data_IF_126382433372
#
_entry.id   IF_126382433372
#
_cell.length_a   1.000
_cell.length_b   1.000
_cell.length_c   1.000
_cell.angle_alpha   90.00
_cell.angle_beta   90.00
_cell.angle_gamma   90.00
#
_symmetry.space_group_name_H-M   'P 1'
#
loop_
_entity.id
_entity.type
_entity.pdbx_description
1 polymer ?
#
# COMPACT_ATOMS: atom_id res chain seq x y z
N UNK A 1 -27.60 -7.25 51.78
CA UNK A 1 -27.73 -6.28 50.80
C UNK A 1 -26.44 -6.82 49.68
N UNK A 2 -25.30 -7.31 49.77
CA UNK A 2 -23.99 -7.51 49.55
C UNK A 2 -24.26 -8.09 48.03
N UNK A 3 -24.79 -9.40 48.44
CA UNK A 3 -24.45 -10.54 47.14
C UNK A 3 -25.54 -9.86 46.14
N UNK A 4 -26.32 -9.00 46.58
CA UNK A 4 -27.22 -9.25 45.34
C UNK A 4 -26.62 -7.76 44.36
N UNK A 5 -26.12 -7.07 45.09
CA UNK A 5 -25.96 -5.65 44.07
C UNK A 5 -24.27 -6.48 43.44
N UNK A 6 -23.41 -7.19 44.08
CA UNK A 6 -22.47 -8.39 43.59
C UNK A 6 -22.86 -8.87 42.11
N UNK A 7 -23.68 -9.70 42.30
CA UNK A 7 -24.61 -10.33 41.05
C UNK A 7 -25.35 -9.74 39.98
N UNK A 8 -25.61 -8.54 40.36
CA UNK A 8 -26.26 -7.58 39.72
C UNK A 8 -24.94 -7.43 38.84
N UNK A 9 -24.08 -6.27 39.39
CA UNK A 9 -22.80 -6.09 38.87
C UNK A 9 -22.02 -6.66 37.67
N UNK A 10 -21.74 -7.90 38.24
CA UNK A 10 -20.82 -9.02 37.69
C UNK A 10 -22.05 -9.40 36.14
N UNK A 11 -23.24 -9.58 36.37
CA UNK A 11 -24.40 -9.89 35.15
C UNK A 11 -24.11 -8.06 34.18
N UNK A 12 -23.80 -7.16 34.46
CA UNK A 12 -23.91 -5.90 34.20
C UNK A 12 -22.53 -5.84 33.20
N UNK A 13 -21.53 -6.16 33.94
CA UNK A 13 -19.75 -6.30 33.68
C UNK A 13 -20.32 -7.25 32.27
N UNK A 14 -20.37 -8.41 32.40
CA UNK A 14 -20.26 -9.42 31.67
C UNK A 14 -20.74 -8.83 30.21
N UNK A 15 -22.32 -8.46 30.37
CA UNK A 15 -22.77 -7.71 29.23
C UNK A 15 -22.09 -7.08 28.46
N UNK A 16 -21.50 -5.70 29.07
CA UNK A 16 -20.66 -5.19 28.45
C UNK A 16 -19.50 -5.63 27.63
N UNK A 17 -18.66 -6.41 28.53
CA UNK A 17 -18.07 -7.15 27.80
C UNK A 17 -17.84 -7.95 26.87
N UNK A 18 -19.34 -8.56 26.24
CA UNK A 18 -19.52 -8.86 25.76
C UNK A 18 -19.74 -8.15 24.32
N UNK A 19 -20.08 -6.98 24.57
CA UNK A 19 -20.54 -5.98 23.73
C UNK A 19 -19.33 -5.44 23.22
N UNK A 20 -18.50 -5.09 24.11
CA UNK A 20 -17.03 -4.60 23.70
C UNK A 20 -16.56 -5.75 22.93
N UNK A 21 -16.32 -7.01 23.02
CA UNK A 21 -15.67 -7.73 22.68
C UNK A 21 -16.47 -7.63 21.06
N UNK A 22 -17.75 -7.97 20.41
CA UNK A 22 -18.92 -7.51 19.50
C UNK A 22 -17.72 -6.31 18.47
N UNK A 23 -18.04 -5.57 19.17
CA UNK A 23 -17.55 -4.07 18.62
C UNK A 23 -15.61 -4.45 18.50
N UNK A 24 -14.84 -4.52 19.19
CA UNK A 24 -13.54 -5.42 19.02
C UNK A 24 -13.59 -6.22 17.41
N UNK A 25 -14.20 -6.93 17.63
CA UNK A 25 -14.04 -7.85 16.38
C UNK A 25 -14.64 -7.46 14.48
N UNK A 26 -15.50 -6.08 15.30
CA UNK A 26 -16.21 -5.74 13.85
C UNK A 26 -14.78 -4.53 13.96
N UNK A 27 -14.32 -4.00 14.52
CA UNK A 27 -13.37 -3.11 13.97
C UNK A 27 -12.07 -3.67 13.13
N UNK A 28 -11.56 -4.73 14.18
CA UNK A 28 -10.90 -5.73 13.61
C UNK A 28 -11.21 -6.26 12.04
N UNK A 29 -12.07 -6.84 11.91
CA UNK A 29 -12.76 -6.96 10.58
C UNK A 29 -12.64 -5.79 9.56
N UNK A 30 -12.84 -4.90 10.13
CA UNK A 30 -12.94 -3.20 9.34
C UNK A 30 -11.02 -2.93 8.78
N UNK A 31 -10.54 -2.98 9.87
CA UNK A 31 -9.07 -3.01 9.58
C UNK A 31 -8.85 -3.85 8.51
N UNK A 32 -8.68 -5.10 8.75
CA UNK A 32 -8.39 -6.51 7.80
C UNK A 32 -8.94 -5.90 6.25
N UNK A 33 -10.38 -5.11 6.22
CA UNK A 33 -10.33 -4.80 4.76
C UNK A 33 -9.55 -3.95 4.15
N UNK A 34 -9.91 -3.07 4.94
CA UNK A 34 -8.66 -1.90 4.37
C UNK A 34 -7.49 -2.09 4.01
N UNK A 35 -6.76 -2.79 4.91
CA UNK A 35 -5.41 -3.39 4.85
C UNK A 35 -5.74 -4.00 3.36
N UNK A 36 -6.67 -5.28 2.86
CA UNK A 36 -6.66 -5.65 1.87
C UNK A 36 -6.84 -4.73 0.73
N UNK A 37 -7.67 -3.53 0.39
CA UNK A 37 -8.10 -2.87 -0.21
C UNK A 37 -6.72 -1.90 -0.23
N UNK A 38 -6.27 -1.47 0.14
CA UNK A 38 -4.69 -0.90 -0.23
C UNK A 38 -3.57 -1.99 -0.94
N UNK A 39 -3.64 -3.01 -0.33
CA UNK A 39 -2.43 -3.92 -0.62
C UNK A 39 -2.97 -4.49 -2.43
N UNK A 40 -4.50 -3.98 -2.67
CA UNK A 40 -4.95 -4.31 -3.83
C UNK A 40 -4.87 -3.15 -4.54
N UNK A 41 -5.23 -1.88 -4.15
CA UNK A 41 -4.71 -0.67 -5.27
C UNK A 41 -3.14 -0.42 -5.24
N UNK A 42 -2.13 -0.36 -4.60
CA UNK A 42 -0.87 -0.43 -4.68
C UNK A 42 -0.67 -1.44 -5.74
N UNK A 43 -0.88 -2.66 -5.55
CA UNK A 43 -0.54 -3.93 -6.68
C UNK A 43 -1.56 -3.12 -8.29
N UNK A 44 -2.49 -2.85 -8.22
CA UNK A 44 -3.13 -2.05 -9.53
C UNK A 44 -1.81 -0.79 -10.06
N UNK A 45 -1.87 -0.29 -9.05
CA UNK A 45 -0.85 1.33 -9.69
C UNK A 45 0.25 0.88 -10.06
N UNK A 46 1.37 -0.19 -9.21
CA UNK A 46 2.27 -0.71 -9.80
C UNK A 46 1.91 -1.41 -11.02
N UNK A 47 1.34 -2.07 -11.25
CA UNK A 47 0.90 -2.45 -12.63
C UNK A 47 0.29 -1.83 -13.61
N UNK A 48 -0.03 -0.68 -13.95
CA UNK A 48 -0.46 0.75 -14.35
C UNK A 48 0.91 0.86 -14.89
N UNK A 49 1.65 1.68 -14.07
CA UNK A 49 3.20 2.15 -14.05
C UNK A 49 3.82 1.22 -14.60
N UNK A 50 4.06 -0.02 -14.73
CA UNK A 50 4.81 -1.03 -15.53
C UNK A 50 3.99 -0.86 -16.89
N UNK A 51 3.46 -1.19 -16.87
CA UNK A 51 2.68 -0.81 -18.30
C UNK A 51 3.13 0.20 -19.07
N UNK A 52 2.29 1.55 -18.67
CA UNK A 52 3.01 3.13 -19.18
C UNK A 52 4.69 2.68 -19.09
N UNK A 53 5.49 2.40 -18.77
CA UNK A 53 7.39 2.26 -18.83
C UNK A 53 7.18 1.35 -20.01
N UNK A 54 6.84 0.37 -20.34
CA UNK A 54 7.09 -0.43 -21.06
C UNK A 54 6.15 -0.08 -22.34
N UNK A 55 5.20 0.82 -22.28
CA UNK A 55 4.71 1.37 -23.71
C UNK A 55 5.65 2.64 -23.96
N UNK A 56 6.39 3.15 -23.77
CA UNK A 56 6.91 4.38 -23.31
C UNK A 56 8.34 3.99 -23.75
N UNK A 57 8.49 2.31 -23.24
CA UNK A 57 9.88 2.18 -24.37
C UNK A 57 9.93 1.32 -25.57
N UNK A 58 8.18 0.75 -25.54
CA UNK A 58 8.03 0.04 -27.07
C UNK A 58 7.98 1.02 -28.08
N UNK A 59 7.12 2.70 -27.67
CA UNK A 59 7.42 3.90 -28.49
C UNK A 59 8.83 4.03 -28.77
N UNK A 60 9.87 4.55 -27.70
CA UNK A 60 10.57 5.03 -27.98
C UNK A 60 11.67 3.88 -29.27
N UNK A 61 11.89 2.55 -29.20
CA UNK A 61 11.96 1.46 -30.12
C UNK A 61 11.32 1.87 -31.48
N UNK A 62 10.15 1.67 -31.69
CA UNK A 62 9.54 2.20 -32.69
C UNK A 62 10.01 3.48 -33.40
N UNK A 63 10.13 4.80 -32.45
CA UNK A 63 10.67 5.97 -33.12
C UNK A 63 11.91 5.92 -33.44
N UNK A 64 12.85 5.21 -32.74
CA UNK A 64 14.34 5.31 -33.60
C UNK A 64 14.34 3.54 -34.42
N UNK A 65 13.52 2.99 -34.63
CA UNK A 65 13.78 2.27 -36.10
C UNK A 65 12.63 2.81 -37.34
N UNK A 66 11.87 3.81 -36.89
CA UNK A 66 11.05 4.34 -37.92
C UNK A 66 12.35 5.46 -38.53
N UNK A 67 13.12 6.12 -37.43
CA UNK A 67 14.21 7.07 -37.33
C UNK A 67 15.28 6.38 -38.52
N UNK A 68 15.95 5.33 -37.67
CA UNK A 68 16.81 4.71 -39.09
C UNK A 68 16.43 4.62 -40.69
N UNK A 69 15.34 4.37 -41.02
CA UNK A 69 14.51 3.99 -41.91
C UNK A 69 14.52 5.48 -42.27
N UNK A 70 14.04 6.45 -41.91
CA UNK A 70 14.33 7.83 -42.45
C UNK A 70 15.14 8.64 -42.96
N UNK A 71 16.62 8.41 -41.86
CA UNK A 71 17.32 8.80 -42.89
C UNK A 71 18.54 8.22 -43.33
N UNK A 72 18.03 6.99 -43.86
CA UNK A 72 18.32 5.56 -44.53
C UNK A 72 19.55 5.28 -44.33
N UNK A 73 19.85 5.43 -42.85
CA UNK A 73 21.35 4.71 -42.27
C UNK A 73 20.78 3.05 -42.07
N UNK A 74 21.61 2.44 -43.20
CA UNK A 74 21.61 0.73 -43.31
C UNK A 74 22.72 0.18 -42.47
N UNK A 75 22.56 -0.26 -41.13
CA UNK A 75 23.01 -0.80 -40.41
C UNK A 75 23.03 -2.35 -41.19
N UNK A 76 23.91 -3.11 -41.92
CA UNK A 76 24.34 -4.06 -41.96
C UNK A 76 24.44 -4.81 -41.34
N UNK A 77 23.72 -6.04 -40.17
CA UNK A 77 24.20 -6.88 -39.34
C UNK A 77 25.89 -7.63 -39.55
N UNK A 78 25.82 -7.96 -40.96
CA UNK A 78 26.99 -8.30 -41.74
C UNK A 78 28.21 -7.82 -41.39
N UNK A 79 28.00 -6.34 -41.50
CA UNK A 79 28.88 -5.16 -42.10
C UNK A 79 28.75 -3.71 -41.03
N UNK A 80 29.35 -4.17 -39.44
CA UNK A 80 29.18 -2.72 -38.76
C UNK A 80 30.26 -1.87 -38.73
N UNK A 81 30.99 -1.63 -39.82
CA UNK A 81 32.29 -0.74 -40.57
C UNK A 81 31.13 -0.46 -41.86
N UNK A 82 30.32 -0.13 -42.39
CA UNK A 82 29.52 0.67 -43.50
C UNK A 82 30.43 2.12 -43.74
N UNK A 83 31.28 2.73 -43.00
CA UNK A 83 32.51 3.46 -43.41
C UNK A 83 33.31 3.34 -44.03
N UNK A 84 33.69 2.24 -43.90
CA UNK A 84 35.00 0.79 -44.80
C UNK A 84 34.89 1.01 -46.27
N UNK A 85 33.61 1.25 -46.56
CA UNK A 85 33.64 1.03 -48.06
C UNK A 85 34.61 1.65 -48.80
N UNK A 86 36.06 1.27 -49.16
CA UNK A 86 37.41 2.24 -49.53
C UNK A 86 36.90 2.50 -51.22
N UNK A 87 35.66 2.66 -51.78
CA UNK A 87 35.19 2.87 -53.16
C UNK A 87 34.51 4.20 -53.08
N UNK A 88 33.76 4.23 -51.81
CA UNK A 88 33.02 5.54 -51.25
C UNK A 88 33.65 6.64 -51.50
N UNK A 89 33.05 7.38 -52.76
CA UNK A 89 32.78 9.08 -52.97
C UNK A 89 33.15 10.17 -51.46
N UNK A 90 33.98 11.00 -51.73
CA UNK A 90 33.81 12.21 -50.97
C UNK A 90 32.57 12.76 -50.55
N UNK A 91 31.85 12.81 -51.78
CA UNK A 91 30.55 13.22 -51.76
C UNK A 91 29.50 12.36 -50.65
N UNK A 92 29.73 10.70 -50.84
CA UNK A 92 29.10 9.89 -50.10
C UNK A 92 29.06 9.83 -48.52
N UNK A 93 30.56 10.10 -48.17
CA UNK A 93 31.10 10.07 -47.06
C UNK A 93 30.64 11.08 -46.46
N UNK A 94 30.41 12.45 -47.19
CA UNK A 94 30.00 13.93 -46.24
C UNK A 94 28.55 13.69 -45.59
N UNK A 95 27.73 13.03 -46.92
CA UNK A 95 26.40 12.54 -47.09
C UNK A 95 25.80 11.95 -45.56
N UNK A 96 26.78 10.61 -45.67
CA UNK A 96 26.45 9.57 -44.52
C UNK A 96 27.12 10.19 -43.28
N UNK A 97 28.22 11.13 -42.92
CA UNK A 97 28.44 11.90 -42.09
C UNK A 97 27.36 12.53 -41.16
N UNK A 98 26.58 13.85 -42.37
CA UNK A 98 25.71 14.59 -42.16
C UNK A 98 24.43 13.39 -41.64
N UNK A 99 24.06 12.29 -42.40
CA UNK A 99 23.02 11.59 -42.15
C UNK A 99 23.16 10.96 -40.31
N UNK A 100 24.36 10.27 -40.16
CA UNK A 100 24.62 9.92 -39.08
C UNK A 100 24.52 11.12 -37.88
N UNK A 101 25.11 12.07 -38.10
CA UNK A 101 24.71 13.57 -37.04
C UNK A 101 23.65 13.82 -36.61
N UNK A 102 22.70 13.82 -37.95
CA UNK A 102 21.00 14.11 -37.56
C UNK A 102 20.67 13.28 -36.98
N UNK A 103 20.94 11.86 -37.25
CA UNK A 103 20.17 10.82 -36.50
C UNK A 103 20.77 10.65 -34.92
N UNK A 104 22.13 10.96 -34.60
CA UNK A 104 22.16 10.90 -33.64
C UNK A 104 21.65 12.37 -32.70
N UNK A 105 21.31 13.62 -33.03
CA UNK A 105 20.15 14.36 -32.86
C UNK A 105 19.38 14.24 -32.69
N UNK A 106 18.08 13.05 -33.56
CA UNK A 106 17.44 13.02 -33.53
C UNK A 106 17.10 11.48 -32.48
N UNK A 107 17.60 10.94 -32.26
CA UNK A 107 17.78 9.58 -31.29
C UNK A 107 18.16 10.78 -30.03
N UNK A 108 19.10 11.60 -29.54
CA UNK A 108 18.77 12.37 -28.18
C UNK A 108 17.44 12.89 -28.10
N UNK A 109 16.96 14.03 -28.64
CA UNK A 109 15.65 14.24 -28.77
C UNK A 109 14.73 13.64 -28.14
N UNK A 110 14.51 12.24 -29.14
CA UNK A 110 13.83 11.28 -28.53
C UNK A 110 13.76 10.55 -27.19
N UNK A 111 15.13 10.34 -26.77
CA UNK A 111 15.35 9.83 -25.84
C UNK A 111 15.69 10.58 -24.48
N UNK A 112 15.59 12.11 -24.88
CA UNK A 112 14.74 13.15 -23.79
C UNK A 112 13.64 13.47 -23.35
N UNK A 113 12.74 13.61 -24.72
CA UNK A 113 11.16 13.42 -24.45
C UNK A 113 10.83 12.00 -23.88
N UNK A 114 10.89 11.34 -23.97
CA UNK A 114 10.52 9.68 -23.32
C UNK A 114 10.85 10.15 -22.05
N UNK A 115 12.25 9.86 -21.53
CA UNK A 115 12.48 10.42 -20.57
C UNK A 115 11.74 11.32 -19.83
N UNK A 116 11.18 12.79 -20.04
CA UNK A 116 10.47 13.62 -19.56
C UNK A 116 8.70 13.24 -19.43
N UNK A 117 8.56 12.57 -20.37
CA UNK A 117 7.23 11.39 -20.38
C UNK A 117 7.09 10.94 -19.33
N UNK A 118 8.36 9.89 -19.38
CA UNK A 118 8.41 8.99 -18.04
C UNK A 118 8.70 10.05 -16.14
N UNK A 119 9.24 10.91 -16.48
CA UNK A 119 9.46 11.71 -14.94
C UNK A 119 7.81 12.31 -14.92
N UNK A 120 7.03 12.45 -15.77
CA UNK A 120 5.46 13.27 -15.81
C UNK A 120 4.89 12.29 -15.23
N UNK A 121 4.78 11.22 -15.92
CA UNK A 121 4.09 9.95 -15.30
C UNK A 121 4.33 9.34 -14.00
N UNK A 122 5.29 9.46 -13.69
CA UNK A 122 6.09 8.86 -12.18
C UNK A 122 5.30 9.96 -11.21
N UNK A 123 5.38 11.40 -11.45
CA UNK A 123 4.93 12.52 -10.81
C UNK A 123 3.42 11.52 -10.70
N UNK A 124 2.96 12.12 -11.62
CA UNK A 124 1.21 11.25 -11.60
C UNK A 124 0.60 10.28 -10.67
N UNK A 125 1.79 9.03 -11.10
CA UNK A 125 1.58 8.01 -10.34
C UNK A 125 1.32 8.30 -8.54
N UNK A 126 2.65 9.11 -8.19
CA UNK A 126 2.76 9.21 -6.84
C UNK A 126 1.51 10.14 -6.05
N UNK A 127 0.93 11.53 -6.98
CA UNK A 127 0.23 12.16 -6.36
C UNK A 127 -1.50 11.33 -7.04
N UNK A 128 -1.57 10.29 -7.83
CA UNK A 128 -2.53 9.47 -7.48
C UNK A 128 -2.71 8.39 -6.42
N UNK A 129 -1.33 7.99 -6.00
CA UNK A 129 -0.98 7.25 -4.75
C UNK A 129 -1.45 7.85 -3.66
N UNK A 130 -1.00 8.94 -3.62
CA UNK A 130 -1.43 9.70 -2.22
C UNK A 130 -3.01 10.05 -2.29
N UNK A 131 -3.23 10.59 -2.95
CA UNK A 131 -4.86 10.81 -3.57
C UNK A 131 -5.68 9.65 -3.23
N UNK A 132 -5.19 8.40 -3.27
CA UNK A 132 -5.96 7.02 -3.27
C UNK A 132 -6.11 6.36 -1.60
N UNK A 133 -4.49 6.45 -1.49
CA UNK A 133 -4.02 5.65 -0.34
C UNK A 133 -4.03 6.57 1.06
N UNK A 134 -4.00 7.91 1.29
CA UNK A 134 -4.43 8.62 2.19
C UNK A 134 -5.68 8.64 3.07
N UNK A 135 -6.58 9.01 2.44
CA UNK A 135 -7.83 8.92 2.97
C UNK A 135 -8.07 7.13 3.59
N UNK A 136 -7.53 6.22 2.93
CA UNK A 136 -7.50 4.74 3.74
C UNK A 136 -6.78 4.59 4.96
N UNK A 137 -5.29 5.39 4.51
CA UNK A 137 -4.24 5.09 5.83
C UNK A 137 -5.01 5.85 7.47
N UNK A 138 -5.63 7.12 7.17
CA UNK A 138 -6.69 7.68 8.10
C UNK A 138 -7.73 7.23 8.17
N UNK A 139 -8.06 6.33 7.98
CA UNK A 139 -9.41 5.65 8.52
C UNK A 139 -8.70 4.24 9.26
N UNK A 140 -8.07 3.57 8.84
CA UNK A 140 -6.92 2.62 9.68
C UNK A 140 -6.11 3.38 10.91
N UNK A 141 -5.88 4.58 10.72
CA UNK A 141 -5.53 5.40 11.98
C UNK A 141 -6.62 5.66 13.16
N UNK A 142 -7.67 6.16 12.82
CA UNK A 142 -9.07 6.33 13.48
C UNK A 142 -9.29 4.75 13.96
N UNK A 143 -9.72 3.48 13.10
CA UNK A 143 -9.70 2.59 13.37
C UNK A 143 -9.03 1.58 14.91
N UNK A 144 -7.78 2.40 14.33
CA UNK A 144 -6.29 1.50 15.87
C UNK A 144 -6.82 2.18 16.73
N UNK A 145 -7.27 3.84 16.76
CA UNK A 145 -7.39 4.61 17.97
C UNK A 145 -8.47 4.62 19.07
N UNK A 146 -9.59 3.62 18.07
CA UNK A 146 -11.22 3.04 18.31
C UNK A 146 -11.25 1.88 19.07
N UNK A 147 -10.02 1.21 18.37
CA UNK A 147 -9.50 -0.41 18.84
C UNK A 147 -8.68 -0.41 20.35
N UNK A 148 -7.75 0.50 20.52
CA UNK A 148 -7.39 0.88 21.33
C UNK A 148 -8.22 1.52 22.53
N UNK A 149 -8.86 2.28 22.37
CA UNK A 149 -10.01 2.84 23.35
C UNK A 149 -11.01 1.66 24.12
N UNK A 150 -11.61 0.66 22.78
CA UNK A 150 -12.33 -0.52 23.25
C UNK A 150 -11.51 -1.27 24.21
N UNK A 151 -10.02 -1.74 23.88
CA UNK A 151 -9.00 -2.82 24.07
C UNK A 151 -8.95 -1.94 25.95
N UNK A 152 -8.95 -0.68 25.90
CA UNK A 152 -9.06 -0.24 27.19
C UNK A 152 -9.64 -0.21 28.13
N UNK A 153 -11.64 0.25 27.57
CA UNK A 153 -12.49 -0.02 28.64
C UNK A 153 -12.35 -1.80 28.92
N UNK A 154 -12.37 -2.49 27.75
CA UNK A 154 -12.58 -3.92 27.98
C UNK A 154 -11.92 -4.60 29.42
N UNK A 155 -10.59 -3.93 29.50
CA UNK A 155 -9.34 -3.96 30.81
C UNK A 155 -10.25 -3.61 31.74
N UNK A 156 -10.80 -2.35 31.94
CA UNK A 156 -11.68 -1.85 32.80
C UNK A 156 -12.82 -2.74 33.17
N UNK A 157 -13.58 -2.87 32.38
CA UNK A 157 -14.68 -3.69 32.71
C UNK A 157 -14.24 -5.23 33.48
N UNK A 158 -13.20 -5.82 32.69
CA UNK A 158 -12.52 -6.93 33.14
C UNK A 158 -12.12 -6.90 34.66
N UNK A 159 -11.73 -5.71 35.30
CA UNK A 159 -11.30 -5.58 36.55
C UNK A 159 -12.47 -4.91 37.62
N UNK A 160 -13.46 -4.85 36.83
CA UNK A 160 -14.68 -4.33 37.80
C UNK A 160 -15.53 -5.98 37.89
N UNK A 161 -15.44 -7.22 37.01
CA UNK A 161 -15.84 -8.30 37.29
C UNK A 161 -14.89 -9.07 38.00
N UNK A 162 -13.94 -8.74 38.41
CA UNK A 162 -13.23 -9.49 38.93
C UNK A 162 -13.65 -8.59 40.87
N UNK A 163 -13.49 -7.39 40.73
CA UNK A 163 -13.87 -6.60 41.98
C UNK A 163 -15.13 -7.21 42.30
N UNK A 164 -16.05 -7.09 41.25
CA UNK A 164 -17.71 -7.78 41.67
C UNK A 164 -17.26 -9.72 42.45
N UNK A 165 -16.67 -10.74 41.30
CA UNK A 165 -16.58 -11.49 41.82
C UNK A 165 -16.12 -11.84 43.61
N UNK A 166 -15.20 -10.89 43.66
CA UNK A 166 -14.94 -10.34 45.53
C UNK A 166 -15.47 -10.34 46.19
N UNK A 167 -16.27 -9.59 46.18
CA UNK A 167 -17.27 -8.75 46.98
C UNK A 167 -18.71 -10.31 47.06
N UNK A 168 -19.18 -10.86 45.92
CA UNK A 168 -20.28 -12.01 45.85
C UNK A 168 -19.29 -12.85 47.17
N UNK A 169 -18.01 -12.80 46.99
CA UNK A 169 -17.44 -14.30 47.37
C UNK A 169 -17.15 -13.52 49.14
N UNK A 170 -16.50 -13.00 49.47
CA UNK A 170 -16.90 -12.27 50.25
C UNK A 170 -18.19 -11.95 50.92
N UNK A 171 -19.41 -11.57 50.74
CA UNK A 171 -20.80 -11.49 50.97
C UNK A 171 -21.39 -13.13 51.69
N UNK A 172 -20.48 -14.15 50.43
CA UNK A 172 -20.83 -15.29 51.18
C UNK A 172 -20.46 -16.19 52.12
N UNK A 173 -19.46 -15.62 52.38
CA UNK A 173 -18.22 -16.11 53.69
C UNK A 173 -19.30 -15.21 54.98
N UNK A 174 -19.50 -14.13 55.16
CA UNK A 174 -20.51 -13.30 56.01
C UNK A 174 -21.88 -14.12 56.44
N UNK A 175 -22.63 -15.28 55.32
CA UNK A 175 -23.83 -15.34 55.77
C UNK A 175 -23.32 -17.15 56.29
N UNK A 176 -22.55 -17.38 55.60
CA UNK A 176 -22.29 -18.73 56.79
C UNK A 176 -21.92 -19.04 57.86
N UNK A 177 -22.84 -18.94 58.93
CA UNK A 177 -22.60 -19.38 60.24
C UNK A 177 -21.51 -19.91 60.66
N UNK A 178 -20.47 -19.50 61.47
CA UNK A 178 -19.34 -20.01 62.01
C UNK A 178 -20.46 -20.82 62.91
N UNK A 179 -20.70 -22.29 62.73
CA UNK A 179 -20.59 -23.20 64.11
C UNK A 179 -19.66 -23.61 64.07
N UNK A 180 -18.85 -22.50 65.11
CA UNK A 180 -17.68 -23.32 66.25
C UNK A 180 -18.64 -24.00 67.28
N UNK A 181 -18.22 -25.06 66.87
CA UNK A 181 -18.87 -26.13 68.03
C UNK A 181 -17.80 -25.90 69.35
N UNK A 182 -18.35 -25.56 70.35
CA UNK A 182 -17.49 -25.30 71.16
C UNK A 182 -18.12 -26.56 72.08
N UNK A 183 -17.37 -27.38 72.04
CA UNK A 183 -17.24 -28.57 73.33
C UNK A 183 -16.48 -28.75 73.81
#
# INVERSE_FOLDING_TARGET
>A
MGFLTGAYLKMSSAKTRLNLQNQLTRITMRMQRITRDMGRMERQLNMMQRNCKMTLQGQLQQALAGGQSQFQIYMDPSNPNIFNNPNATEAEKQNMDQALRSYSIFQQAEMYRTSHAQAMWDAYFEQYREAMLEPLKDEEQALQMEKANIESRLKLTEGQEKAAEEMEKSSQKDFVPQYTGGG
#
